data_IF_367921556796
#
_entry.id   IF_367921556796
#
_cell.length_a   1.000
_cell.length_b   1.000
_cell.length_c   1.000
_cell.angle_alpha   90.00
_cell.angle_beta   90.00
_cell.angle_gamma   90.00
#
_symmetry.space_group_name_H-M   'P 1'
#
loop_
_entity.id
_entity.type
_entity.pdbx_description
1 polymer ?
#
# COMPACT_ATOMS: atom_id res chain seq x y z
N UNK A 1 -7.31 -0.68 -68.94
CA UNK A 1 -6.36 0.26 -68.18
C UNK A 1 -7.26 0.24 -66.97
N UNK A 2 -7.09 -1.31 -65.53
CA UNK A 2 -7.75 -0.82 -64.50
C UNK A 2 -6.61 -0.50 -63.64
N UNK A 3 -7.08 0.98 -63.09
CA UNK A 3 -5.77 1.34 -62.10
C UNK A 3 -6.37 0.65 -60.81
N UNK A 4 -5.40 -0.51 -60.39
CA UNK A 4 -6.12 -0.62 -58.81
C UNK A 4 -4.94 0.75 -57.91
N UNK A 5 -5.92 1.10 -57.14
CA UNK A 5 -5.55 2.02 -55.76
C UNK A 5 -5.51 1.27 -54.89
N UNK A 6 -3.76 0.90 -54.63
CA UNK A 6 -3.13 0.68 -53.15
C UNK A 6 -3.73 1.70 -52.34
N UNK A 7 -4.59 1.68 -51.22
CA UNK A 7 -4.62 2.13 -50.33
C UNK A 7 -3.50 1.70 -49.15
N UNK A 8 -2.42 2.66 -49.08
CA UNK A 8 -1.64 2.62 -47.89
C UNK A 8 -2.43 2.82 -46.50
N UNK A 9 -2.89 1.85 -45.77
CA UNK A 9 -3.06 1.80 -44.47
C UNK A 9 -2.02 2.44 -43.86
N UNK A 10 -1.64 4.10 -43.25
CA UNK A 10 -0.79 4.54 -42.16
C UNK A 10 -1.03 3.65 -41.09
N UNK A 11 0.09 3.11 -40.59
CA UNK A 11 -0.09 2.21 -39.57
C UNK A 11 -0.08 3.26 -38.65
N UNK A 12 -1.21 3.87 -38.40
CA UNK A 12 -0.82 4.71 -35.94
C UNK A 12 0.22 3.90 -35.65
N UNK A 13 1.46 4.80 -35.04
CA UNK A 13 2.07 4.35 -34.43
C UNK A 13 1.05 4.15 -32.71
N UNK A 14 0.94 3.00 -32.06
CA UNK A 14 0.47 3.18 -31.28
C UNK A 14 1.92 3.62 -29.78
N UNK A 15 1.24 5.02 -29.15
CA UNK A 15 2.14 4.72 -28.19
C UNK A 15 2.37 3.48 -27.17
N UNK A 16 3.13 2.55 -26.53
CA UNK A 16 2.92 2.10 -25.86
C UNK A 16 2.55 2.33 -24.56
N UNK A 17 1.72 1.71 -23.71
CA UNK A 17 1.42 2.00 -22.44
C UNK A 17 2.05 2.11 -21.56
N UNK A 18 2.29 3.08 -21.17
CA UNK A 18 3.08 3.24 -19.98
C UNK A 18 2.75 3.21 -18.31
N UNK A 19 3.73 2.83 -17.85
CA UNK A 19 2.99 2.76 -16.10
C UNK A 19 4.03 3.47 -14.93
N UNK A 20 3.66 4.10 -14.49
CA UNK A 20 4.23 5.34 -13.42
C UNK A 20 4.05 4.19 -11.78
N UNK A 21 5.46 4.47 -11.13
CA UNK A 21 5.26 3.66 -9.67
C UNK A 21 5.49 5.13 -9.24
N UNK A 22 4.90 4.85 -7.90
CA UNK A 22 4.64 5.94 -7.13
C UNK A 22 4.48 5.75 -5.78
N UNK A 23 5.72 6.38 -5.01
CA UNK A 23 5.48 6.59 -3.23
C UNK A 23 5.29 7.52 -2.57
N UNK A 24 5.45 8.03 -0.95
CA UNK A 24 5.80 8.58 -0.22
C UNK A 24 6.47 7.96 0.98
N UNK A 25 7.35 8.59 1.32
CA UNK A 25 8.22 8.20 2.65
C UNK A 25 8.58 9.77 3.44
N UNK A 26 9.18 8.86 4.52
CA UNK A 26 9.98 9.61 5.49
C UNK A 26 10.43 8.43 7.09
N UNK A 27 11.83 8.52 6.92
CA UNK A 27 11.99 8.03 7.87
C UNK A 27 12.11 6.57 8.23
N UNK A 28 12.26 5.94 6.99
CA UNK A 28 12.14 4.06 6.27
C UNK A 28 12.60 4.06 7.18
N UNK A 29 14.07 3.91 7.44
CA UNK A 29 15.22 3.25 7.98
C UNK A 29 14.54 3.70 9.31
N UNK A 30 14.85 4.22 10.05
CA UNK A 30 14.31 4.41 11.37
C UNK A 30 13.68 4.05 11.68
N UNK A 31 12.27 3.50 11.00
CA UNK A 31 11.14 2.96 11.41
C UNK A 31 11.15 1.32 10.91
N UNK A 32 12.28 0.91 10.24
CA UNK A 32 12.20 0.03 9.88
C UNK A 32 11.44 -0.62 8.48
N UNK A 33 10.91 0.37 7.92
CA UNK A 33 10.40 -0.24 6.29
C UNK A 33 11.44 -0.78 5.07
N UNK A 34 10.97 -1.92 4.83
CA UNK A 34 11.54 -2.51 3.34
C UNK A 34 11.46 -1.27 2.32
N UNK A 35 11.77 -0.05 2.18
CA UNK A 35 11.05 0.86 1.20
C UNK A 35 12.17 0.41 -0.29
N UNK A 36 13.48 -0.02 0.01
CA UNK A 36 13.96 -0.69 -1.40
C UNK A 36 13.36 -1.71 -2.10
N UNK A 37 13.32 -3.17 -1.09
CA UNK A 37 12.32 -3.66 -1.54
C UNK A 37 10.89 -3.46 -2.04
N UNK A 38 10.36 -2.36 -1.68
CA UNK A 38 8.99 -1.68 -1.91
C UNK A 38 9.00 -1.06 -3.58
N UNK A 39 9.92 -0.39 -3.81
CA UNK A 39 10.40 -0.11 -4.61
C UNK A 39 10.88 -0.67 -6.11
N UNK A 40 11.74 -1.69 -5.82
CA UNK A 40 12.46 -2.87 -6.57
C UNK A 40 11.46 -3.79 -7.07
N UNK A 41 10.61 -4.19 -5.97
CA UNK A 41 9.05 -5.26 -6.21
C UNK A 41 8.26 -4.66 -7.67
N UNK A 42 8.41 -3.26 -7.89
CA UNK A 42 7.08 -3.20 -9.15
C UNK A 42 7.81 -2.43 -9.94
N UNK A 43 9.34 -1.95 -10.25
CA UNK A 43 10.28 -1.68 -10.48
C UNK A 43 10.18 -1.71 -12.76
N UNK A 44 10.34 -3.70 -11.98
CA UNK A 44 10.49 -3.80 -13.71
C UNK A 44 9.20 -3.53 -15.08
N UNK A 45 8.22 -3.67 -13.96
CA UNK A 45 7.08 -2.93 -15.42
C UNK A 45 6.55 -1.60 -14.98
N UNK A 46 7.37 -0.89 -14.47
CA UNK A 46 7.50 0.84 -14.17
C UNK A 46 8.53 1.35 -15.27
N UNK A 47 7.88 1.78 -15.95
CA UNK A 47 8.74 3.41 -17.20
C UNK A 47 9.23 4.29 -16.08
N UNK A 48 8.80 4.31 -14.99
CA UNK A 48 9.65 5.28 -14.13
C UNK A 48 9.26 5.07 -12.78
N UNK A 49 9.72 6.00 -11.72
CA UNK A 49 9.42 5.77 -10.16
C UNK A 49 9.35 7.13 -9.33
N UNK A 50 8.09 7.42 -9.39
CA UNK A 50 8.50 8.67 -8.88
C UNK A 50 8.18 9.03 -6.65
N UNK A 51 9.55 9.21 -5.82
CA UNK A 51 9.15 9.57 -4.46
C UNK A 51 9.27 10.54 -4.24
N UNK A 52 7.65 10.62 -3.31
CA UNK A 52 7.80 12.04 -2.48
C UNK A 52 8.80 12.00 -0.99
N UNK A 53 9.52 11.98 -0.99
CA UNK A 53 10.41 11.63 0.00
C UNK A 53 10.50 12.77 1.08
N UNK A 54 10.15 12.74 2.27
CA UNK A 54 9.66 13.85 3.50
C UNK A 54 11.35 14.46 4.03
N UNK A 55 10.88 15.24 4.47
CA UNK A 55 12.45 15.49 5.55
C UNK A 55 12.56 14.73 6.56
N UNK A 56 13.38 13.83 6.07
CA UNK A 56 13.89 12.79 6.92
C UNK A 56 14.67 13.20 8.29
N UNK A 57 14.85 12.84 9.22
CA UNK A 57 16.05 13.01 10.63
C UNK A 57 16.99 12.81 10.15
N UNK A 58 18.32 13.58 10.75
CA UNK A 58 19.66 13.61 9.76
C UNK A 58 20.35 12.36 9.87
N UNK A 59 20.25 11.60 11.14
CA UNK A 59 20.67 10.23 11.44
C UNK A 59 19.84 9.21 10.44
N UNK A 60 18.26 9.40 9.63
CA UNK A 60 18.29 8.33 8.91
C UNK A 60 18.54 8.54 7.32
N UNK A 61 18.75 7.00 6.86
CA UNK A 61 19.36 6.42 5.62
C UNK A 61 18.55 6.85 4.61
N UNK A 62 17.36 6.65 4.68
CA UNK A 62 16.45 6.55 3.45
C UNK A 62 16.67 7.00 2.18
N UNK A 63 17.44 8.32 2.35
CA UNK A 63 17.76 8.43 0.98
C UNK A 63 18.99 7.80 0.40
N UNK A 64 19.79 7.09 0.97
CA UNK A 64 20.53 6.64 0.74
C UNK A 64 20.04 4.92 0.23
N UNK A 65 19.32 4.74 0.53
CA UNK A 65 18.62 3.33 0.64
C UNK A 65 18.24 3.23 -0.88
N UNK A 66 17.87 3.91 -1.33
CA UNK A 66 16.59 4.82 -2.56
C UNK A 66 17.50 4.90 -3.47
N UNK A 67 18.73 5.84 -3.30
CA UNK A 67 19.97 5.80 -4.02
C UNK A 67 20.58 4.52 -4.68
N UNK A 68 20.86 3.65 -3.39
CA UNK A 68 20.99 1.96 -3.78
C UNK A 68 20.90 1.59 -4.56
N UNK A 69 19.59 1.64 -5.12
CA UNK A 69 18.75 0.65 -6.11
C UNK A 69 19.48 0.79 -7.59
N UNK A 70 20.38 2.16 -8.06
CA UNK A 70 20.82 2.82 -9.14
C UNK A 70 19.90 2.35 -10.06
N UNK A 71 18.82 2.86 -10.21
CA UNK A 71 17.88 2.82 -11.27
C UNK A 71 17.40 4.17 -11.75
N UNK A 72 18.06 4.64 -13.05
CA UNK A 72 17.68 6.00 -13.81
C UNK A 72 15.98 6.21 -13.79
N UNK A 73 15.15 5.37 -13.62
CA UNK A 73 13.56 5.50 -13.35
C UNK A 73 13.21 6.09 -12.64
N UNK A 74 13.96 6.23 -11.21
CA UNK A 74 14.04 6.62 -10.12
C UNK A 74 13.84 8.37 -9.89
N UNK A 75 12.57 8.63 -9.22
CA UNK A 75 13.14 10.60 -9.52
C UNK A 75 12.57 10.81 -8.03
N UNK A 76 13.43 11.45 -7.11
CA UNK A 76 12.66 11.96 -6.01
C UNK A 76 12.34 13.24 -6.19
N UNK A 77 11.31 13.60 -5.24
CA UNK A 77 10.98 14.82 -4.92
C UNK A 77 10.81 15.24 -3.66
N UNK A 78 12.09 15.95 -2.89
CA UNK A 78 11.87 16.39 -1.72
C UNK A 78 10.63 17.30 -1.22
N UNK A 79 10.22 17.10 -0.30
CA UNK A 79 8.98 17.59 0.69
C UNK A 79 9.29 17.59 1.74
N UNK A 80 8.43 19.00 2.63
CA UNK A 80 7.94 18.96 4.02
C UNK A 80 7.02 18.42 4.30
N UNK A 81 6.73 17.83 5.38
CA UNK A 81 5.68 17.29 6.08
C UNK A 81 5.15 18.62 7.23
N UNK A 82 4.06 18.88 6.83
CA UNK A 82 2.67 19.95 7.55
C UNK A 82 1.80 19.56 8.07
N UNK A 83 2.03 18.73 9.29
CA UNK A 83 0.73 18.50 10.31
C UNK A 83 -0.11 19.15 10.66
N UNK A 84 0.23 20.51 10.92
CA UNK A 84 -0.56 21.19 10.91
C UNK A 84 -1.89 21.38 9.96
N UNK A 85 -1.31 21.88 8.53
CA UNK A 85 -2.34 22.12 7.77
C UNK A 85 -2.84 20.86 7.07
N UNK A 86 -2.52 19.79 7.06
CA UNK A 86 -3.09 18.27 7.11
C UNK A 86 -3.10 17.28 7.94
N UNK A 87 -3.79 17.64 8.99
CA UNK A 87 -4.31 16.86 10.28
C UNK A 87 -4.74 15.40 10.15
N UNK A 88 -4.72 14.59 11.07
CA UNK A 88 -5.51 13.61 11.80
C UNK A 88 -4.65 12.47 10.38
N UNK A 89 -3.54 12.61 9.84
CA UNK A 89 -3.12 11.67 8.81
C UNK A 89 -3.15 12.22 7.54
N UNK A 90 -3.90 13.26 7.40
CA UNK A 90 -4.07 13.55 5.83
C UNK A 90 -2.87 14.00 5.05
N UNK A 91 -2.05 14.23 5.95
CA UNK A 91 -0.59 14.55 5.86
C UNK A 91 0.03 13.21 4.36
N UNK A 92 0.21 12.38 4.65
CA UNK A 92 0.17 10.74 4.30
C UNK A 92 -0.63 10.83 2.59
N UNK A 93 -1.97 11.77 2.99
CA UNK A 93 -2.52 11.94 1.50
C UNK A 93 -2.33 12.81 -0.02
N UNK A 94 -1.81 13.75 1.35
CA UNK A 94 -0.97 15.15 0.47
C UNK A 94 0.34 14.64 -0.39
N UNK A 95 0.93 13.69 0.74
CA UNK A 95 2.53 13.45 -0.28
C UNK A 95 2.37 12.60 -1.09
N UNK A 96 1.64 11.63 -1.14
CA UNK A 96 1.01 10.38 -2.05
C UNK A 96 0.35 11.19 -3.27
N UNK A 97 -0.10 12.23 -3.16
CA UNK A 97 -0.62 12.98 -4.15
C UNK A 97 0.25 13.84 -4.92
N UNK A 98 0.53 14.33 -3.99
CA UNK A 98 2.81 15.19 -4.59
C UNK A 98 3.69 14.04 -5.57
N UNK A 99 3.79 12.51 -5.08
CA UNK A 99 4.59 12.04 -5.50
C UNK A 99 3.07 11.44 -6.96
N UNK A 100 2.25 11.14 -7.08
CA UNK A 100 1.34 11.03 -8.10
C UNK A 100 0.96 12.05 -9.38
N UNK A 101 0.98 12.96 -8.99
CA UNK A 101 1.03 14.16 -9.55
C UNK A 101 2.20 14.50 -10.76
N UNK A 102 3.18 14.05 -10.77
CA UNK A 102 4.24 14.17 -10.88
C UNK A 102 4.72 12.94 -11.88
N UNK A 103 3.75 12.04 -11.66
CA UNK A 103 3.43 10.50 -13.03
C UNK A 103 3.25 11.03 -14.65
N UNK A 104 3.95 10.61 -15.48
CA UNK A 104 3.97 10.77 -16.51
C UNK A 104 2.96 9.35 -17.20
N UNK A 105 2.78 8.45 -16.72
CA UNK A 105 2.33 7.35 -17.82
C UNK A 105 0.84 7.08 -17.43
N UNK A 106 0.39 6.28 -18.25
CA UNK A 106 -1.29 6.33 -18.49
C UNK A 106 -2.14 5.52 -17.30
N UNK A 107 -1.22 4.79 -16.04
CA UNK A 107 -1.56 4.03 -14.99
C UNK A 107 -0.52 4.73 -14.26
N UNK A 108 -0.95 5.02 -12.96
CA UNK A 108 -0.03 5.25 -11.49
C UNK A 108 -0.45 4.34 -10.27
N UNK A 109 0.89 3.62 -10.73
CA UNK A 109 1.07 2.18 -9.35
C UNK A 109 1.46 2.88 -8.24
N UNK A 110 0.64 3.05 -7.15
CA UNK A 110 1.21 3.58 -5.85
C UNK A 110 1.72 1.85 -5.04
N UNK A 111 2.46 2.02 -4.77
CA UNK A 111 2.95 1.42 -3.35
C UNK A 111 3.64 2.06 -2.23
N UNK A 112 3.05 1.48 -0.82
CA UNK A 112 3.61 1.95 0.28
C UNK A 112 4.58 1.39 0.91
N UNK A 113 5.56 1.88 1.82
CA UNK A 113 7.13 1.30 1.83
C UNK A 113 7.03 0.24 2.74
N UNK A 114 6.05 -0.47 3.15
CA UNK A 114 5.94 -1.49 3.68
C UNK A 114 5.10 -2.34 2.53
N UNK A 115 4.49 -2.57 1.61
CA UNK A 115 3.98 -3.42 0.64
C UNK A 115 5.28 -3.95 -0.58
N UNK A 116 5.26 -5.29 -0.84
CA UNK A 116 5.91 -5.60 -1.79
C UNK A 116 4.96 -6.34 -2.45
N UNK A 117 4.94 -6.25 -4.06
CA UNK A 117 5.09 -7.20 -5.04
C UNK A 117 5.54 -8.53 -5.70
N UNK A 118 4.93 -9.83 -5.24
CA UNK A 118 6.26 -10.64 -5.56
C UNK A 118 6.03 -10.60 -7.08
N UNK A 119 7.42 -10.89 -7.57
CA UNK A 119 7.74 -10.84 -8.84
C UNK A 119 7.11 -11.76 -10.09
N UNK A 120 6.19 -13.19 -9.69
CA UNK A 120 5.43 -13.83 -10.03
C UNK A 120 4.16 -13.37 -10.67
N UNK A 121 3.12 -12.18 -10.25
CA UNK A 121 2.66 -11.26 -10.42
C UNK A 121 2.37 -10.11 -11.61
N UNK A 122 4.21 -9.83 -11.53
CA UNK A 122 3.99 -8.73 -12.40
C UNK A 122 3.76 -8.49 -13.80
N UNK A 123 3.96 -10.13 -14.55
CA UNK A 123 3.12 -10.16 -15.99
C UNK A 123 1.84 -10.38 -16.25
N UNK A 124 0.91 -10.81 -15.35
CA UNK A 124 -0.33 -10.58 -15.07
C UNK A 124 -1.09 -8.89 -14.88
N UNK A 125 -0.19 -8.23 -13.69
CA UNK A 125 -0.25 -6.91 -13.64
C UNK A 125 -0.25 -6.14 -14.81
N UNK A 126 0.27 -6.30 -15.64
CA UNK A 126 1.05 -5.62 -16.81
C UNK A 126 0.02 -5.52 -17.91
N UNK A 127 -0.04 -7.29 -18.08
CA UNK A 127 -1.29 -7.63 -18.80
C UNK A 127 -2.64 -6.80 -18.90
N UNK A 128 -3.01 -6.91 -17.23
CA UNK A 128 -4.20 -6.45 -17.01
C UNK A 128 -4.41 -4.73 -17.13
N UNK A 129 -3.15 -3.89 -16.97
CA UNK A 129 -3.14 -2.55 -17.39
C UNK A 129 -3.08 -2.42 -18.75
N UNK A 130 -2.27 -3.45 -19.68
CA UNK A 130 -2.53 -3.41 -21.16
C UNK A 130 -4.36 -3.47 -21.79
N UNK A 131 -4.75 -4.62 -20.91
CA UNK A 131 -5.91 -4.80 -21.59
C UNK A 131 -7.30 -3.63 -21.00
N UNK A 132 -6.78 -3.38 -19.97
CA UNK A 132 -8.36 -2.20 -19.62
C UNK A 132 -7.42 -0.52 -19.91
N UNK A 133 -6.50 -0.58 -20.61
CA UNK A 133 -5.90 0.79 -21.40
C UNK A 133 -7.40 1.62 -22.26
N UNK A 134 -8.10 0.79 -22.65
CA UNK A 134 -9.32 2.03 -23.92
C UNK A 134 -10.66 1.84 -22.84
N UNK A 135 -10.87 0.92 -21.94
CA UNK A 135 -11.68 1.04 -20.94
C UNK A 135 -11.80 2.23 -20.29
N UNK A 136 -12.54 3.31 -20.49
CA UNK A 136 -12.32 4.54 -19.87
C UNK A 136 -13.00 4.36 -18.81
N UNK A 137 -14.22 3.96 -18.19
CA UNK A 137 -14.71 3.23 -17.41
C UNK A 137 -14.30 2.56 -16.07
N UNK A 138 -13.22 2.27 -16.29
CA UNK A 138 -12.16 1.91 -15.42
C UNK A 138 -11.07 2.70 -14.81
N UNK A 139 -11.44 3.37 -13.17
CA UNK A 139 -10.98 4.36 -12.15
C UNK A 139 -9.06 3.57 -12.37
N UNK A 140 -9.31 2.37 -12.05
CA UNK A 140 -7.80 1.43 -10.85
C UNK A 140 -8.57 0.42 -11.25
N UNK A 141 -7.10 -0.54 -10.78
CA UNK A 141 -7.21 -1.89 -10.65
C UNK A 141 -6.84 -2.27 -8.88
N UNK A 142 -7.95 -3.33 -8.68
CA UNK A 142 -7.92 -3.73 -7.16
C UNK A 142 -7.25 -4.88 -6.62
N UNK A 143 -6.39 -4.83 -5.73
CA UNK A 143 -5.57 -5.62 -5.55
C UNK A 143 -6.00 -6.55 -3.81
N UNK A 144 -5.42 -8.42 -4.46
CA UNK A 144 -5.57 -8.92 -2.62
C UNK A 144 -4.51 -8.31 -2.00
N UNK A 145 -4.59 -8.49 -0.46
CA UNK A 145 -3.83 -8.98 0.36
C UNK A 145 -3.27 -9.46 1.51
N UNK A 146 -2.32 -9.74 1.56
CA UNK A 146 -1.61 -10.45 2.84
C UNK A 146 -0.77 -9.50 3.72
N UNK A 147 -1.66 -9.45 4.90
CA UNK A 147 -1.15 -8.79 6.11
C UNK A 147 -0.42 -9.53 6.86
N UNK A 148 0.99 -9.84 6.71
CA UNK A 148 2.14 -10.21 7.77
C UNK A 148 2.34 -9.53 9.11
N UNK A 149 2.39 -10.41 10.07
CA UNK A 149 2.31 -10.64 11.47
C UNK A 149 3.10 -11.08 12.44
N UNK A 150 4.07 -10.06 12.60
CA UNK A 150 4.85 -10.39 13.63
C UNK A 150 6.14 -11.25 13.04
N UNK A 151 6.06 -11.52 11.98
CA UNK A 151 6.67 -12.84 11.81
C UNK A 151 6.49 -12.66 10.28
N UNK A 152 7.65 -13.31 9.27
CA UNK A 152 7.29 -13.70 8.07
C UNK A 152 6.30 -14.97 7.66
N UNK A 153 5.89 -15.74 8.91
CA UNK A 153 5.24 -16.96 8.30
C UNK A 153 3.79 -17.23 8.82
N UNK A 154 3.17 -15.50 9.65
CA UNK A 154 2.22 -16.00 10.00
C UNK A 154 1.46 -14.62 9.44
N UNK A 155 -0.28 -14.39 8.83
CA UNK A 155 -0.25 -13.01 8.60
C UNK A 155 -1.75 -13.12 9.01
N UNK A 156 -2.19 -11.84 9.00
CA UNK A 156 -3.81 -11.82 9.77
C UNK A 156 -4.58 -11.62 8.62
N UNK A 157 -5.86 -12.22 8.73
CA UNK A 157 -7.08 -12.45 7.84
C UNK A 157 -8.35 -11.99 8.70
N UNK A 158 -8.21 -11.85 9.57
CA UNK A 158 -9.40 -11.40 10.75
C UNK A 158 -10.33 -10.24 9.88
N UNK A 159 -11.67 -10.29 10.31
CA UNK A 159 -12.34 -9.02 9.90
C UNK A 159 -11.89 -7.71 10.10
N UNK A 160 -11.09 -7.10 10.73
CA UNK A 160 -10.65 -6.03 10.92
C UNK A 160 -9.31 -5.54 9.88
N UNK A 161 -8.81 -6.38 9.35
CA UNK A 161 -7.84 -6.52 8.22
C UNK A 161 -8.55 -6.59 7.10
N UNK A 162 -8.17 -4.86 6.18
CA UNK A 162 -8.95 -5.50 4.62
C UNK A 162 -8.13 -6.25 3.56
N UNK A 163 -9.17 -7.10 2.71
CA UNK A 163 -8.76 -8.50 1.88
C UNK A 163 -8.09 -7.49 1.14
N UNK A 164 -8.98 -6.51 0.22
CA UNK A 164 -8.98 -5.63 -1.28
C UNK A 164 -8.14 -4.46 -0.71
N UNK A 165 -7.57 -3.94 -1.88
CA UNK A 165 -7.37 -2.81 -1.79
C UNK A 165 -6.92 -1.78 -3.49
N UNK A 166 -7.38 -0.64 -3.32
CA UNK A 166 -6.93 0.19 -4.93
C UNK A 166 -5.40 0.53 -4.83
N UNK A 167 -3.98 -0.16 -5.47
CA UNK A 167 -2.78 0.25 -5.80
C UNK A 167 -2.86 0.54 -6.92
N UNK A 168 -3.58 0.77 -8.26
CA UNK A 168 -3.14 1.07 -9.06
C UNK A 168 -4.36 1.90 -9.81
N UNK A 169 -4.84 3.31 -9.94
CA UNK A 169 -5.14 3.76 -10.91
C UNK A 169 -4.81 4.74 -11.85
N UNK A 170 -5.60 5.20 -13.16
CA UNK A 170 -5.53 6.32 -14.10
C UNK A 170 -4.78 7.40 -13.53
N UNK A 171 -3.94 8.02 -14.48
CA UNK A 171 -3.14 9.26 -14.45
C UNK A 171 -4.57 10.38 -14.91
N UNK A 172 -5.16 10.30 -13.89
CA UNK A 172 -6.47 11.39 -14.37
C UNK A 172 -6.14 11.92 -12.52
N UNK A 173 -5.93 13.82 -13.17
CA UNK A 173 -5.37 14.67 -11.99
C UNK A 173 -6.83 14.66 -11.29
N UNK A 174 -8.54 14.13 -11.35
CA UNK A 174 -9.28 14.38 -10.28
C UNK A 174 -9.12 13.24 -9.88
N UNK A 175 -8.23 12.06 -9.53
CA UNK A 175 -7.93 11.10 -8.89
C UNK A 175 -6.87 11.44 -7.52
N UNK A 176 -7.69 11.87 -6.59
CA UNK A 176 -6.52 12.39 -5.65
C UNK A 176 -5.96 10.50 -4.31
N UNK A 177 -5.10 10.94 -3.41
CA UNK A 177 -5.27 9.86 -2.58
C UNK A 177 -6.56 10.28 -1.25
N UNK A 178 -6.60 9.39 -0.80
CA UNK A 178 -8.06 9.22 0.78
C UNK A 178 -7.49 9.07 1.60
N UNK A 179 -7.72 9.59 2.21
CA UNK A 179 -7.82 9.61 4.00
C UNK A 179 -6.51 9.49 4.50
N UNK A 180 -5.20 8.87 4.94
CA UNK A 180 -4.16 8.89 5.25
C UNK A 180 -3.49 7.91 4.42
N UNK A 181 -3.85 7.94 2.78
CA UNK A 181 -2.93 7.12 2.13
C UNK A 181 -3.54 5.96 2.06
N UNK A 182 -4.67 5.21 2.53
CA UNK A 182 -5.28 4.23 2.35
C UNK A 182 -5.82 3.87 0.98
N UNK A 183 -6.37 4.69 0.62
CA UNK A 183 -6.90 4.57 -0.81
C UNK A 183 -7.03 5.29 -1.80
N UNK A 184 -7.92 5.81 -2.86
CA UNK A 184 -8.01 6.75 -3.52
C UNK A 184 -9.70 7.24 -4.06
N UNK A 185 -9.51 8.28 -4.09
CA UNK A 185 -11.03 8.89 -4.64
C UNK A 185 -11.01 9.78 -5.79
N UNK A 186 -12.08 9.91 -6.62
CA UNK A 186 -12.56 10.95 -7.66
C UNK A 186 -12.89 12.35 -6.23
N UNK A 187 -11.90 13.58 -6.80
CA UNK A 187 -12.25 15.18 -5.90
C UNK A 187 -12.44 16.05 -7.38
N UNK A 188 -13.41 16.27 -8.04
CA UNK A 188 -13.27 17.12 -9.68
C UNK A 188 -12.92 18.59 -9.12
N UNK A 189 -13.98 19.08 -7.77
CA UNK A 189 -13.13 20.21 -7.19
C UNK A 189 -12.32 20.09 -5.93
N UNK A 190 -11.23 19.88 -6.42
CA UNK A 190 -10.41 19.27 -5.12
C UNK A 190 -9.53 21.10 -4.37
N UNK A 191 -9.85 21.35 -3.20
CA UNK A 191 -9.69 22.20 -2.49
C UNK A 191 -7.87 22.17 -2.36
N UNK A 192 -7.02 21.40 -2.37
CA UNK A 192 -5.73 21.13 -2.31
C UNK A 192 -5.36 19.91 -0.30
N UNK A 193 -6.92 19.98 0.50
CA UNK A 193 -6.18 20.04 1.97
C UNK A 193 -7.56 18.96 2.50
N UNK A 194 -8.65 18.76 1.40
CA UNK A 194 -9.75 18.46 2.02
C UNK A 194 -10.24 16.70 1.35
N UNK A 195 -9.03 15.93 1.76
CA UNK A 195 -8.89 14.03 1.58
C UNK A 195 -9.28 13.78 2.52
N UNK A 196 -10.38 14.02 3.39
CA UNK A 196 -11.58 13.16 4.05
C UNK A 196 -12.53 13.73 3.83
N UNK A 197 -12.90 14.91 3.33
CA UNK A 197 -14.31 15.21 2.94
C UNK A 197 -15.30 14.65 2.10
N UNK A 198 -16.68 13.89 2.65
CA UNK A 198 -17.22 13.22 1.40
C UNK A 198 -18.16 13.79 0.22
N UNK A 199 -18.58 14.94 0.85
CA UNK A 199 -19.14 15.33 -0.10
C UNK A 199 -18.35 15.93 -0.90
N UNK A 200 -19.23 16.24 -2.23
CA UNK A 200 -18.52 15.95 -3.72
C UNK A 200 -17.24 14.92 -4.16
N UNK A 201 -17.21 13.83 -3.72
CA UNK A 201 -16.26 12.86 -3.77
C UNK A 201 -17.09 11.34 -4.50
N UNK A 202 -16.02 11.06 -5.13
CA UNK A 202 -16.67 9.51 -6.08
C UNK A 202 -15.80 8.78 -5.72
N UNK A 203 -16.38 7.65 -5.10
CA UNK A 203 -15.86 6.30 -5.34
C UNK A 203 -15.43 5.26 -6.66
N UNK A 204 -13.90 5.29 -6.88
CA UNK A 204 -13.52 4.51 -7.88
C UNK A 204 -14.30 3.61 -8.73
N UNK A 205 -14.36 3.33 -10.03
CA UNK A 205 -14.32 2.11 -10.65
C UNK A 205 -13.66 1.44 -10.65
N UNK A 206 -13.26 0.12 -10.22
CA UNK A 206 -12.15 -0.61 -10.24
C UNK A 206 -12.23 -2.12 -10.78
N UNK A 207 -11.70 -2.39 -11.48
CA UNK A 207 -11.55 -4.29 -12.23
C UNK A 207 -10.43 -4.48 -11.27
N UNK A 208 -10.67 -6.10 -10.74
CA UNK A 208 -9.89 -6.71 -10.04
C UNK A 208 -8.80 -7.61 -11.07
N UNK A 209 -7.56 -7.46 -10.36
CA UNK A 209 -6.49 -8.41 -10.87
C UNK A 209 -6.20 -9.25 -9.69
N UNK A 210 -5.53 -10.33 -10.96
CA UNK A 210 -5.29 -11.51 -9.70
C UNK A 210 -3.61 -11.52 -9.32
N UNK A 211 -3.51 -10.49 -8.18
CA UNK A 211 -2.30 -10.35 -7.90
C UNK A 211 -2.26 -9.90 -6.17
N UNK A 212 -1.51 -10.26 -5.17
CA UNK A 212 -1.49 -9.97 -3.80
C UNK A 212 -0.42 -8.67 -3.83
N UNK A 213 -0.79 -7.43 -3.10
CA UNK A 213 0.33 -6.90 -2.00
C UNK A 213 0.53 -7.95 -0.92
N UNK A 214 1.52 -7.79 -0.65
CA UNK A 214 2.41 -8.31 0.53
C UNK A 214 2.50 -7.70 1.35
N UNK A 215 2.08 -7.01 2.42
CA UNK A 215 2.10 -5.94 3.59
C UNK A 215 2.76 -6.17 4.65
N UNK A 216 4.04 -6.11 4.45
CA UNK A 216 4.66 -5.98 5.59
C UNK A 216 4.83 -5.03 6.68
N UNK A 217 3.75 -4.55 7.01
CA UNK A 217 3.68 -3.37 7.98
C UNK A 217 3.51 -3.82 9.29
N UNK A 218 3.50 -4.93 9.94
CA UNK A 218 3.79 -5.78 11.18
C UNK A 218 4.92 -6.49 11.15
N UNK A 219 5.38 -6.38 10.45
CA UNK A 219 6.90 -7.43 11.00
C UNK A 219 8.07 -6.87 10.91
N UNK A 220 8.46 -6.79 12.33
CA UNK A 220 9.42 -5.56 12.50
C UNK A 220 10.03 -5.90 13.80
N UNK A 221 11.16 -5.76 14.23
CA UNK A 221 11.72 -5.63 15.94
C UNK A 221 10.63 -5.27 16.31
N UNK A 222 10.03 -5.74 17.70
CA UNK A 222 9.52 -4.72 18.58
C UNK A 222 9.29 -3.51 19.07
N UNK A 223 10.62 -3.19 19.51
CA UNK A 223 10.95 -1.89 19.64
C UNK A 223 10.60 -0.78 18.52
N UNK A 224 10.97 -1.29 17.37
CA UNK A 224 11.08 -0.94 16.04
C UNK A 224 8.93 -0.44 15.15
N UNK A 225 8.28 -1.24 15.84
CA UNK A 225 6.98 -1.23 15.67
C UNK A 225 6.47 -0.77 16.86
N UNK A 226 6.88 -0.26 17.97
CA UNK A 226 6.59 0.31 18.96
C UNK A 226 6.88 2.20 18.46
N UNK A 227 8.25 2.00 18.26
CA UNK A 227 8.56 3.87 17.58
C UNK A 227 7.53 3.93 16.19
N UNK A 228 6.95 3.39 15.18
CA UNK A 228 6.07 3.33 14.42
C UNK A 228 4.54 3.47 14.55
N UNK A 229 3.99 3.06 15.61
CA UNK A 229 3.12 3.01 16.06
C UNK A 229 3.18 4.40 16.86
N UNK A 230 4.15 5.17 17.37
CA UNK A 230 4.45 6.71 17.83
C UNK A 230 4.42 7.61 17.03
N UNK A 231 5.27 7.13 15.74
CA UNK A 231 4.85 8.32 14.60
C UNK A 231 3.69 8.54 14.18
N UNK A 232 3.00 7.26 13.72
CA UNK A 232 1.87 7.44 13.36
C UNK A 232 1.08 7.70 14.07
N UNK A 233 0.70 7.37 15.90
CA UNK A 233 0.07 8.30 16.33
C UNK A 233 0.25 10.18 16.67
N UNK A 234 1.64 10.44 16.39
CA UNK A 234 1.79 11.77 16.11
C UNK A 234 1.19 12.08 14.81
N UNK A 235 1.36 11.76 13.81
CA UNK A 235 0.52 12.18 12.55
C UNK A 235 -0.76 12.02 12.68
N UNK A 236 -1.64 11.17 13.41
CA UNK A 236 -3.07 11.29 13.14
C UNK A 236 -3.47 11.73 14.67
N UNK A 237 -2.94 12.24 15.63
CA UNK A 237 -3.23 12.83 16.79
C UNK A 237 -2.09 13.93 17.29
N UNK A 238 -1.14 14.33 16.73
CA UNK A 238 -0.58 15.27 17.43
C UNK A 238 0.90 14.50 18.49
N UNK A 239 1.58 15.41 18.53
CA UNK A 239 2.74 15.05 19.57
C UNK A 239 2.45 14.99 21.06
N UNK A 240 2.04 15.94 21.23
CA UNK A 240 1.51 15.70 23.03
C UNK A 240 0.37 14.65 23.55
N UNK A 241 -0.53 14.67 22.26
CA UNK A 241 -1.80 13.32 22.31
C UNK A 241 -0.73 11.82 22.70
N UNK A 242 0.79 11.52 21.84
CA UNK A 242 1.28 10.53 21.76
C UNK A 242 1.96 10.68 22.79
N UNK A 243 2.87 11.79 23.33
CA UNK A 243 3.22 11.37 24.73
C UNK A 243 2.32 10.86 25.79
N UNK A 244 1.33 11.45 25.75
CA UNK A 244 0.35 11.63 27.06
C UNK A 244 -0.11 9.84 27.35
N UNK A 245 -0.47 8.93 25.40
CA UNK A 245 -0.94 7.99 25.76
C UNK A 245 -0.03 6.69 25.40
N UNK A 246 1.38 7.20 25.23
CA UNK A 246 2.42 6.11 25.57
C UNK A 246 3.33 6.24 26.43
N UNK A 247 2.99 7.21 27.82
CA UNK A 247 3.46 7.60 28.47
C UNK A 247 4.00 6.30 29.46
N UNK A 248 3.09 5.34 29.54
CA UNK A 248 2.90 3.90 30.78
C UNK A 248 2.82 2.81 29.62
N UNK A 249 3.09 3.20 28.55
CA UNK A 249 3.40 2.18 27.94
C UNK A 249 4.66 1.43 28.01
N UNK A 250 5.01 -0.02 27.53
CA UNK A 250 6.10 -0.48 27.29
C UNK A 250 7.10 -0.11 25.73
N UNK A 251 8.38 0.05 26.07
CA UNK A 251 8.89 -0.01 24.94
C UNK A 251 9.73 -0.61 23.72
N UNK A 252 8.69 -1.86 23.88
CA UNK A 252 8.21 -2.95 22.88
C UNK A 252 6.65 -3.42 22.69
N UNK A 253 6.59 -3.81 21.70
CA UNK A 253 5.34 -4.02 20.83
C UNK A 253 5.08 -5.74 20.76
N UNK A 254 3.92 -5.61 21.80
CA UNK A 254 3.04 -7.01 22.17
C UNK A 254 2.55 -7.60 20.34
N UNK A 255 2.74 -8.16 19.77
CA UNK A 255 2.28 -8.89 18.85
C UNK A 255 1.08 -10.16 19.35
N UNK A 256 0.84 -10.30 20.78
CA UNK A 256 -0.15 -11.25 21.09
C UNK A 256 0.28 -12.67 20.33
N UNK A 257 -0.90 -13.54 20.95
CA UNK A 257 -0.78 -14.59 20.48
C UNK A 257 -0.34 -15.05 18.91
N UNK A 258 0.57 -15.37 18.35
CA UNK A 258 0.46 -15.50 17.09
C UNK A 258 -0.70 -17.16 16.37
N UNK A 259 -0.38 -18.17 17.59
CA UNK A 259 -1.39 -19.18 17.04
C UNK A 259 -2.50 -18.79 16.98
N UNK A 260 -2.73 -17.39 16.96
CA UNK A 260 -4.62 -17.33 16.27
C UNK A 260 -4.51 -16.40 14.75
N UNK A 261 -3.56 -16.55 14.54
CA UNK A 261 -3.05 -15.88 12.97
C UNK A 261 -2.94 -17.01 11.74
N UNK A 262 -3.26 -16.77 10.63
CA UNK A 262 -2.74 -17.91 9.70
C UNK A 262 -1.88 -17.84 9.32
N UNK A 263 -0.98 -19.28 9.07
CA UNK A 263 0.45 -19.58 8.94
C UNK A 263 0.59 -19.68 7.06
N UNK A 264 1.26 -18.86 6.65
CA UNK A 264 1.89 -18.58 4.98
C UNK A 264 3.00 -19.72 4.71
N UNK A 265 2.30 -20.24 3.77
CA UNK A 265 2.90 -21.28 3.10
C UNK A 265 3.41 -21.04 1.53
N UNK A 266 3.30 -20.12 1.16
CA UNK A 266 4.01 -19.49 0.19
C UNK A 266 4.96 -19.17 -0.02
N UNK A 267 5.77 -18.50 -1.12
CA UNK A 267 6.78 -17.47 -1.12
C UNK A 267 6.56 -16.41 -1.06
N UNK A 268 8.02 -15.44 -0.50
CA UNK A 268 8.28 -14.44 -0.45
C UNK A 268 9.09 -13.97 -1.75
N UNK A 269 8.76 -12.59 -1.87
CA UNK A 269 9.13 -11.98 -3.40
C UNK A 269 10.47 -11.76 -2.82
N UNK A 270 11.15 -11.72 -4.14
CA UNK A 270 13.37 -12.02 -3.72
C UNK A 270 13.72 -10.99 -3.40
N UNK A 271 12.93 -10.12 -3.78
CA UNK A 271 13.56 -8.68 -3.10
C UNK A 271 13.46 -8.63 -1.67
N UNK A 272 13.03 -9.29 -0.53
CA UNK A 272 12.68 -9.83 0.46
C UNK A 272 13.48 -10.05 1.33
N UNK A 273 14.54 -10.63 0.42
CA UNK A 273 15.61 -11.97 0.78
C UNK A 273 16.30 -11.36 2.09
N UNK A 274 16.90 -9.83 1.66
CA UNK A 274 17.88 -9.53 2.43
C UNK A 274 17.18 -8.94 4.00
N UNK A 275 15.89 -8.22 3.52
CA UNK A 275 15.19 -7.91 5.07
C UNK A 275 14.98 -9.24 5.78
N UNK A 276 14.10 -10.10 5.07
CA UNK A 276 13.63 -11.71 5.71
C UNK A 276 15.73 -12.17 6.37
N UNK A 277 16.32 -11.97 6.05
CA UNK A 277 17.74 -12.46 6.69
C UNK A 277 17.77 -11.55 7.93
N UNK A 278 17.44 -10.91 8.34
CA UNK A 278 17.66 -9.74 9.24
C UNK A 278 16.50 -10.25 10.83
N UNK A 279 15.74 -11.26 10.42
CA UNK A 279 14.72 -11.60 11.27
C UNK A 279 15.22 -12.17 12.54
N UNK A 280 15.41 -11.47 13.86
CA UNK A 280 16.12 -11.78 14.71
C UNK A 280 15.25 -11.89 16.26
N UNK A 281 14.19 -11.62 16.23
CA UNK A 281 12.90 -11.05 17.17
C UNK A 281 11.87 -12.38 17.26
N UNK A 282 12.83 -13.60 17.44
CA UNK A 282 11.79 -14.92 17.17
C UNK A 282 11.50 -14.92 18.62
N UNK A 283 12.42 -14.96 19.77
CA UNK A 283 12.48 -15.42 20.76
C UNK A 283 11.21 -13.76 21.73
N UNK A 284 11.11 -12.72 21.22
CA UNK A 284 10.09 -12.37 21.71
C UNK A 284 8.80 -12.45 21.27
N UNK A 285 8.85 -13.53 20.20
CA UNK A 285 7.17 -14.00 19.43
C UNK A 285 6.25 -14.94 20.33
N UNK A 286 5.06 -14.47 20.89
CA UNK A 286 4.58 -15.76 21.56
C UNK A 286 3.59 -16.51 20.42
N UNK A 287 3.46 -17.98 21.05
CA UNK A 287 2.51 -18.78 20.05
C UNK A 287 1.17 -20.03 21.19
N UNK A 288 1.37 -18.74 22.64
CA UNK A 288 0.37 -19.41 23.24
C UNK A 288 -0.23 -18.20 24.16
N UNK A 289 -1.21 -18.17 25.01
CA UNK A 289 -2.29 -16.84 26.15
C UNK A 289 -1.20 -16.84 27.28
N UNK A 290 0.08 -17.63 27.38
CA UNK A 290 0.81 -16.94 28.63
C UNK A 290 1.55 -16.19 28.67
N UNK A 291 1.82 -15.05 30.05
CA UNK A 291 2.81 -14.49 29.78
C UNK A 291 2.44 -13.01 29.51
N UNK A 292 1.53 -12.73 28.91
CA UNK A 292 0.87 -11.37 28.60
C UNK A 292 0.87 -10.34 29.25
N UNK A 293 1.58 -9.46 29.77
CA UNK A 293 1.67 -8.50 30.53
C UNK A 293 0.57 -7.66 30.46
N UNK A 294 0.57 -7.27 29.38
CA UNK A 294 -0.72 -6.80 28.50
C UNK A 294 -1.73 -7.73 28.08
N UNK A 295 -3.17 -7.67 28.75
CA UNK A 295 -3.89 -7.76 27.51
C UNK A 295 -4.31 -7.36 26.02
N UNK A 296 -3.70 -7.72 24.80
CA UNK A 296 -3.51 -7.04 23.87
C UNK A 296 -4.89 -6.61 23.53
N UNK A 297 -5.21 -4.99 23.45
CA UNK A 297 -6.43 -4.72 22.96
C UNK A 297 -6.21 -4.11 21.36
N UNK A 298 -5.64 -5.67 20.81
CA UNK A 298 -5.65 -5.64 19.34
C UNK A 298 -7.57 -6.25 19.13
N UNK A 299 -7.75 -5.00 18.26
CA UNK A 299 -9.01 -5.16 17.74
C UNK A 299 -9.67 -6.15 16.94
N UNK A 300 -8.56 -7.21 16.34
CA UNK A 300 -9.10 -8.65 16.11
C UNK A 300 -9.24 -9.65 17.18
N UNK A 301 -8.49 -9.40 18.25
CA UNK A 301 -8.40 -10.06 19.26
C UNK A 301 -10.16 -10.31 19.74
N UNK A 302 -10.86 -9.13 19.46
CA UNK A 302 -12.26 -8.84 20.30
C UNK A 302 -12.88 -9.93 20.08
N UNK A 303 -13.78 -10.21 21.13
CA UNK A 303 -14.85 -12.04 21.11
C UNK A 303 -15.69 -11.58 19.53
N UNK A 304 -16.16 -9.73 20.00
CA UNK A 304 -17.06 -9.70 18.74
C UNK A 304 -16.16 -10.11 17.13
N UNK A 305 -15.22 -9.44 17.15
CA UNK A 305 -14.42 -9.56 15.65
C UNK A 305 -13.98 -11.18 15.31
N UNK A 306 -13.98 -11.40 16.57
CA UNK A 306 -13.61 -13.14 16.37
C UNK A 306 -14.49 -14.01 15.51
N UNK A 307 -15.93 -13.92 16.43
CA UNK A 307 -17.30 -14.23 15.76
C UNK A 307 -17.35 -13.90 14.10
N UNK A 308 -16.92 -12.60 14.29
CA UNK A 308 -17.37 -12.16 12.32
C UNK A 308 -16.43 -12.66 11.49
N UNK A 309 -15.07 -12.88 12.19
CA UNK A 309 -14.21 -13.25 11.28
C UNK A 309 -14.18 -14.89 10.97
N UNK A 310 -14.57 -16.08 11.93
CA UNK A 310 -15.49 -17.24 11.94
C UNK A 310 -16.28 -17.10 10.85
N UNK A 311 -17.71 -16.24 10.98
CA UNK A 311 -18.79 -16.58 10.12
C UNK A 311 -18.10 -16.43 8.48
N UNK A 312 -17.10 -14.91 8.41
CA UNK A 312 -16.66 -14.83 7.23
C UNK A 312 -15.92 -15.96 6.53
N UNK A 313 -14.51 -16.55 7.61
CA UNK A 313 -13.85 -17.55 6.77
C UNK A 313 -15.00 -19.04 6.50
N UNK A 314 -15.71 -19.12 7.40
CA UNK A 314 -16.20 -20.93 6.80
C UNK A 314 -17.52 -20.25 5.95
N UNK A 315 -18.51 -19.55 5.91
CA UNK A 315 -19.87 -19.57 5.46
C UNK A 315 -19.27 -18.18 4.05
N UNK A 316 -18.29 -17.47 4.38
CA UNK A 316 -18.22 -16.65 2.99
C UNK A 316 -17.31 -16.83 2.45
N UNK A 317 -15.86 -17.90 2.46
CA UNK A 317 -14.81 -18.33 1.81
C UNK A 317 -13.39 -17.27 2.04
N UNK A 318 -13.91 -16.42 3.55
CA UNK A 318 -13.10 -14.94 3.58
C UNK A 318 -13.48 -13.74 2.99
N UNK A 319 -14.13 -13.86 2.30
CA UNK A 319 -14.93 -12.54 2.12
C UNK A 319 -15.43 -11.86 3.11
N UNK A 320 -15.37 -10.63 3.09
CA UNK A 320 -15.98 -9.66 3.84
C UNK A 320 -17.47 -9.08 3.85
N UNK A 321 -18.41 -9.40 3.27
CA UNK A 321 -19.70 -8.35 2.93
C UNK A 321 -20.10 -6.82 3.48
N UNK A 322 -19.63 -7.21 4.95
CA UNK A 322 -20.14 -6.57 5.99
C UNK A 322 -18.96 -5.63 5.86
N UNK A 323 -17.65 -5.54 5.57
CA UNK A 323 -16.75 -4.46 5.36
C UNK A 323 -17.29 -3.68 4.49
N UNK A 324 -16.72 -1.94 5.03
CA UNK A 324 -16.88 -0.66 4.46
C UNK A 324 -15.95 -1.29 2.91
N UNK A 325 -16.11 -0.45 1.53
CA UNK A 325 -15.78 -0.45 0.78
C UNK A 325 -15.37 0.78 0.22
N UNK A 326 -14.19 1.46 0.07
CA UNK A 326 -13.69 2.80 -0.59
C UNK A 326 -13.94 2.71 -2.33
N UNK A 327 -14.75 1.31 -2.80
CA UNK A 327 -14.40 1.39 -4.07
C UNK A 327 -15.76 0.53 -5.20
N UNK A 328 -15.91 0.91 -6.10
CA UNK A 328 -16.88 0.27 -7.26
C UNK A 328 -16.79 -1.10 -7.92
N UNK A 329 -16.76 -2.48 -7.40
CA UNK A 329 -16.26 -2.87 -8.44
C UNK A 329 -16.34 -3.44 -9.58
N UNK A 330 -16.05 -3.49 -10.98
CA UNK A 330 -16.46 -3.68 -12.30
C UNK A 330 -15.95 -4.45 -12.65
N UNK A 331 -16.73 -5.38 -13.50
CA UNK A 331 -15.67 -6.20 -14.47
C UNK A 331 -15.94 -6.17 -16.00
N UNK A 332 -15.29 -5.03 -16.42
CA UNK A 332 -15.59 -4.88 -17.88
C UNK A 332 -14.98 -5.82 -19.15
N UNK A 333 -15.90 -6.35 -19.98
CA UNK A 333 -15.93 -7.34 -20.99
C UNK A 333 -14.53 -6.95 -22.13
N UNK A 334 -13.09 -7.55 -21.69
CA UNK A 334 -12.01 -7.84 -22.69
C UNK A 334 -12.11 -8.57 -23.69
N UNK A 335 -11.78 -7.84 -25.22
CA UNK A 335 -12.37 -8.86 -26.31
C UNK A 335 -10.89 -9.76 -26.13
N UNK A 336 -11.20 -11.21 -26.25
CA UNK A 336 -9.77 -11.96 -26.50
C UNK A 336 -9.46 -11.90 -27.51
#
# INVERSE_FOLDING_TARGET
>A
LYFAAFSTRKGTKTIPMRISGFTMIKNATKLYYPIRAAIESVLPICDEFVVALGDCDPDDKTYEEIQSIGSDKIRIIDTVWNLEKFPRGTENAHQTDIAKQACTGDWCFYVQADEVVHEKFLPVIKKRCEELLEHKEVDGLLFKYLHFWGDYNHYNDAHTWYTDEIRIVRNDPTIHSWWSAQSFRRIREFDGVSYRHKPGTEKLRVAPVDAYIYHYGFVRPPQYMQSKRKALHTIHWGKGKMESDFRDQTNEFDYGNLSKTKVFKGTHPAVMKDFISRFNWADKLRFDDKGGKNKSNLKHETLKNRIITFIEQNFFGGRQPFAYKNYKVIHPKVRK
#
